data_IF_106560409876
#
_entry.id   IF_106560409876
#
_cell.length_a   1.000
_cell.length_b   1.000
_cell.length_c   1.000
_cell.angle_alpha   90.00
_cell.angle_beta   90.00
_cell.angle_gamma   90.00
#
_symmetry.space_group_name_H-M   'P 1'
#
loop_
_entity.id
_entity.type
_entity.pdbx_description
1 polymer ?
#
# COMPACT_ATOMS: atom_id res chain seq x y z
N UNK A 1 -7.59 7.46 -33.31
CA UNK A 1 -7.01 6.38 -32.37
C UNK A 1 -5.63 6.87 -31.93
N UNK A 2 -5.42 8.12 -30.89
CA UNK A 2 -4.74 9.03 -30.67
C UNK A 2 -4.25 10.06 -29.34
N UNK A 3 -5.66 9.30 -28.20
CA UNK A 3 -5.22 10.17 -26.72
C UNK A 3 -4.87 8.86 -25.63
N UNK A 4 -4.20 8.16 -26.36
CA UNK A 4 -3.92 6.93 -24.76
C UNK A 4 -2.68 7.12 -24.18
N UNK A 5 -1.80 7.98 -24.64
CA UNK A 5 0.03 8.73 -24.50
C UNK A 5 0.26 9.54 -22.94
N UNK A 6 -0.15 10.27 -23.26
CA UNK A 6 -0.49 11.01 -22.00
C UNK A 6 -1.08 10.76 -20.71
N UNK A 7 -1.58 9.96 -20.73
CA UNK A 7 -2.33 9.56 -19.35
C UNK A 7 -1.38 8.43 -18.48
N UNK A 8 -0.42 7.67 -19.09
CA UNK A 8 0.54 6.73 -18.19
C UNK A 8 1.16 7.46 -17.72
N UNK A 9 2.14 8.34 -17.93
CA UNK A 9 3.06 9.30 -16.94
C UNK A 9 2.41 9.71 -15.67
N UNK A 10 0.85 10.54 -16.19
CA UNK A 10 0.86 11.36 -14.91
C UNK A 10 0.15 10.03 -14.01
N UNK A 11 -0.38 9.12 -14.49
CA UNK A 11 -1.02 7.92 -13.79
C UNK A 11 0.21 6.86 -12.88
N UNK A 12 1.31 7.11 -13.29
CA UNK A 12 2.53 6.63 -13.08
C UNK A 12 3.09 6.79 -12.04
N UNK A 13 3.01 8.50 -12.14
CA UNK A 13 3.70 9.71 -11.19
C UNK A 13 3.04 9.47 -9.96
N UNK A 14 1.38 9.05 -10.11
CA UNK A 14 0.82 9.39 -8.66
C UNK A 14 1.19 8.00 -8.43
N UNK A 15 1.23 6.89 -8.78
CA UNK A 15 0.83 5.79 -8.44
C UNK A 15 2.86 5.21 -7.62
N UNK A 16 3.18 6.11 -8.07
CA UNK A 16 4.83 6.18 -7.30
C UNK A 16 4.86 6.89 -6.48
N UNK A 17 4.21 8.13 -6.46
CA UNK A 17 3.75 8.69 -5.44
C UNK A 17 2.74 8.37 -3.96
N UNK A 18 2.13 7.79 -4.61
CA UNK A 18 1.07 7.00 -3.49
C UNK A 18 2.37 5.81 -2.84
N UNK A 19 2.86 5.29 -3.28
CA UNK A 19 3.69 4.08 -3.16
C UNK A 19 4.63 4.49 -1.71
N UNK A 20 5.23 5.89 -2.29
CA UNK A 20 6.44 6.14 -1.83
C UNK A 20 5.89 6.59 -0.50
N UNK A 21 4.70 7.25 -0.79
CA UNK A 21 3.86 7.95 0.92
C UNK A 21 3.12 6.53 1.72
N UNK A 22 3.08 5.85 1.43
CA UNK A 22 2.43 4.77 2.25
C UNK A 22 3.57 3.67 2.77
N UNK A 23 4.60 3.61 2.17
CA UNK A 23 5.78 2.78 2.35
C UNK A 23 7.35 3.50 3.10
N UNK A 24 7.59 4.80 2.60
CA UNK A 24 8.75 5.46 2.98
C UNK A 24 8.40 6.65 3.90
N UNK A 25 6.74 6.99 4.30
CA UNK A 25 6.21 7.97 5.15
C UNK A 25 7.15 9.16 5.25
N UNK A 26 7.81 9.52 4.19
CA UNK A 26 8.69 10.96 3.72
C UNK A 26 8.51 12.02 5.41
N UNK A 27 6.92 12.41 5.40
CA UNK A 27 6.33 13.04 6.67
C UNK A 27 6.97 12.52 7.97
N UNK A 28 7.20 11.28 8.10
CA UNK A 28 8.02 11.67 9.61
C UNK A 28 9.51 11.24 9.42
N UNK A 29 9.93 11.81 8.29
CA UNK A 29 11.10 12.36 8.86
C UNK A 29 11.39 13.76 8.41
N UNK A 30 10.47 14.49 8.28
CA UNK A 30 10.78 16.34 7.64
C UNK A 30 9.44 16.53 9.70
N UNK A 31 10.34 17.05 10.27
CA UNK A 31 9.48 17.40 11.72
C UNK A 31 7.92 18.65 11.11
N UNK A 32 8.26 19.61 10.23
CA UNK A 32 7.38 20.07 9.33
C UNK A 32 6.18 19.33 9.24
N UNK A 33 6.45 18.07 7.97
CA UNK A 33 5.40 17.58 7.72
C UNK A 33 4.30 16.81 8.30
N UNK A 34 5.25 16.49 10.11
CA UNK A 34 4.08 15.61 10.58
C UNK A 34 2.20 16.33 10.83
N UNK A 35 2.02 17.56 10.38
CA UNK A 35 0.43 18.06 11.13
C UNK A 35 -0.12 17.51 9.64
N UNK A 36 0.70 17.61 8.23
CA UNK A 36 -0.04 17.66 7.04
C UNK A 36 -0.27 16.13 6.31
N UNK A 37 -0.36 15.06 7.50
CA UNK A 37 -0.65 13.93 7.24
C UNK A 37 -0.76 13.37 6.09
N UNK A 38 0.11 13.76 5.26
CA UNK A 38 0.16 13.63 3.75
C UNK A 38 -0.75 12.51 2.98
N UNK A 39 -0.51 11.17 3.54
CA UNK A 39 -0.97 9.97 3.41
C UNK A 39 -2.40 9.86 3.37
N UNK A 40 -3.09 10.16 4.79
CA UNK A 40 -4.43 10.72 4.46
C UNK A 40 -5.27 11.43 3.23
N UNK A 41 -4.42 12.80 3.45
CA UNK A 41 -4.80 13.68 2.16
C UNK A 41 -4.68 12.92 1.03
N UNK A 42 -3.46 12.41 0.73
CA UNK A 42 -3.24 11.64 -0.68
C UNK A 42 -4.44 10.41 -0.95
N UNK A 43 -4.78 9.66 0.03
CA UNK A 43 -5.67 8.92 0.04
C UNK A 43 -7.21 9.35 -0.04
N UNK A 44 -7.64 10.39 0.55
CA UNK A 44 -8.85 11.01 0.48
C UNK A 44 -8.68 11.65 -1.27
N UNK A 45 -7.66 12.06 -1.86
CA UNK A 45 -7.26 12.70 -3.04
C UNK A 45 -7.54 12.02 -4.50
N UNK A 46 -7.15 10.72 -4.00
CA UNK A 46 -6.77 9.61 -5.02
C UNK A 46 -8.51 8.91 -5.12
N UNK A 47 -8.88 8.88 -3.86
CA UNK A 47 -10.19 8.32 -3.97
C UNK A 47 -11.17 9.43 -4.51
N UNK A 48 -11.25 10.64 -4.51
CA UNK A 48 -11.72 11.63 -4.96
C UNK A 48 -11.87 11.64 -6.47
N UNK A 49 -10.53 11.26 -6.64
CA UNK A 49 -9.99 11.14 -8.55
C UNK A 49 -10.47 10.10 -9.35
N UNK A 50 -10.66 8.81 -8.39
CA UNK A 50 -11.00 7.49 -8.47
C UNK A 50 -12.77 7.62 -9.01
N UNK A 51 -13.49 8.18 -7.95
CA UNK A 51 -14.94 8.41 -7.85
C UNK A 51 -15.24 9.75 -9.21
N UNK A 52 -14.48 10.43 -9.58
CA UNK A 52 -14.45 10.95 -10.73
C UNK A 52 -15.20 10.42 -11.82
N UNK A 53 -16.16 10.59 -12.48
CA UNK A 53 -16.40 9.95 -13.73
C UNK A 53 -15.43 10.38 -14.75
N UNK A 54 -15.05 11.67 -15.23
CA UNK A 54 -14.00 11.64 -15.90
C UNK A 54 -12.55 10.84 -15.89
N UNK A 55 -12.39 10.74 -14.75
CA UNK A 55 -10.91 9.80 -14.46
C UNK A 55 -10.85 8.62 -14.26
N UNK A 56 -12.58 7.95 -13.93
CA UNK A 56 -12.36 6.75 -14.25
C UNK A 56 -12.87 5.83 -15.73
N UNK A 57 -13.50 6.96 -16.49
CA UNK A 57 -13.84 6.46 -17.83
C UNK A 57 -12.36 7.05 -18.52
N UNK A 58 -11.82 7.35 -17.99
CA UNK A 58 -10.27 7.71 -18.64
C UNK A 58 -9.23 6.39 -18.61
N UNK A 59 -9.35 6.12 -17.16
CA UNK A 59 -8.36 4.74 -16.41
C UNK A 59 -8.89 3.29 -17.08
N UNK A 60 -10.64 3.35 -16.86
CA UNK A 60 -11.16 2.08 -17.14
C UNK A 60 -12.30 1.84 -18.88
N UNK A 61 -11.88 1.32 -19.42
CA UNK A 61 -13.07 0.84 -20.46
C UNK A 61 -14.14 -0.06 -19.93
N UNK A 62 -13.96 -0.83 -18.65
CA UNK A 62 -14.83 -1.24 -17.46
C UNK A 62 -14.58 -1.10 -16.37
N UNK A 63 -15.87 -0.24 -15.68
CA UNK A 63 -15.94 -0.05 -14.32
C UNK A 63 -14.90 -1.29 -13.32
N UNK A 64 -14.90 -0.61 -12.49
CA UNK A 64 -14.06 -2.19 -11.36
C UNK A 64 -15.28 -2.65 -10.68
N UNK A 65 -16.37 -2.46 -10.52
CA UNK A 65 -17.41 -3.28 -10.08
C UNK A 65 -18.00 -4.06 -10.78
N UNK A 66 -17.26 -4.24 -12.05
CA UNK A 66 -18.32 -5.48 -13.05
C UNK A 66 -17.01 -6.62 -13.02
N UNK A 67 -15.84 -6.17 -12.26
CA UNK A 67 -14.46 -6.99 -11.95
C UNK A 67 -15.12 -8.36 -10.65
N UNK A 68 -15.20 -9.60 -10.80
CA UNK A 68 -15.40 -10.35 -10.24
C UNK A 68 -14.68 -10.57 -9.11
N UNK A 69 -13.43 -10.31 -9.17
CA UNK A 69 -12.36 -10.50 -7.95
C UNK A 69 -12.61 -9.14 -7.36
N UNK A 70 -13.03 -7.62 -7.73
CA UNK A 70 -13.39 -6.91 -7.00
C UNK A 70 -14.97 -6.96 -6.12
N UNK A 71 -15.62 -7.53 -6.80
CA UNK A 71 -17.15 -8.39 -6.40
C UNK A 71 -16.95 -9.14 -4.87
N UNK A 72 -16.10 -10.47 -4.86
CA UNK A 72 -15.28 -10.66 -4.08
C UNK A 72 -14.72 -10.36 -2.71
N UNK A 73 -14.18 -9.42 -3.04
CA UNK A 73 -13.08 -8.76 -2.39
C UNK A 73 -14.05 -7.85 -2.00
N UNK A 74 -15.11 -7.31 -2.19
CA UNK A 74 -16.19 -6.57 -1.19
C UNK A 74 -17.20 -7.09 -0.40
N UNK A 75 -16.83 -8.29 -1.04
CA UNK A 75 -17.98 -9.42 -0.46
C UNK A 75 -17.88 -10.15 1.06
N UNK A 76 -16.34 -10.36 0.81
CA UNK A 76 -15.74 -10.55 2.36
C UNK A 76 -15.43 -9.60 3.08
N UNK A 77 -15.71 -8.56 2.84
CA UNK A 77 -14.86 -6.91 3.20
C UNK A 77 -16.53 -6.83 4.30
N UNK A 78 -18.19 -6.84 3.74
CA UNK A 78 -19.34 -6.66 4.16
C UNK A 78 -19.16 -8.25 5.16
N UNK A 79 -19.17 -8.83 4.71
CA UNK A 79 -19.12 -9.97 5.59
C UNK A 79 -17.73 -10.41 6.99
N UNK A 80 -16.55 -9.66 6.67
CA UNK A 80 -16.23 -9.38 7.73
C UNK A 80 -16.99 -8.54 8.62
N UNK A 81 -18.10 -7.67 8.30
CA UNK A 81 -18.51 -6.56 9.13
C UNK A 81 -19.43 -6.87 9.92
N UNK A 82 -20.41 -8.04 9.29
CA UNK A 82 -21.19 -8.38 9.71
C UNK A 82 -20.93 -9.33 10.65
N UNK A 83 -20.25 -10.22 11.07
CA UNK A 83 -18.99 -11.28 11.38
C UNK A 83 -19.27 -10.29 12.96
N UNK A 84 -18.65 -8.74 12.53
CA UNK A 84 -18.12 -8.31 14.09
C UNK A 84 -19.12 -8.09 14.53
N UNK A 85 -20.50 -8.07 14.47
CA UNK A 85 -21.56 -8.14 15.52
C UNK A 85 -21.70 -9.54 16.30
N UNK A 86 -20.96 -10.46 15.91
CA UNK A 86 -20.96 -11.56 16.18
C UNK A 86 -19.58 -12.06 16.89
N UNK A 87 -18.97 -11.41 17.10
CA UNK A 87 -17.41 -11.28 17.95
C UNK A 87 -17.73 -11.02 19.33
N UNK A 88 -16.58 -11.98 19.79
CA UNK A 88 -17.05 -11.76 21.53
C UNK A 88 -16.21 -10.14 21.89
N UNK A 89 -15.64 -9.78 21.28
CA UNK A 89 -15.69 -8.08 21.41
C UNK A 89 -15.61 -7.13 20.16
N UNK A 90 -16.77 -6.97 20.16
CA UNK A 90 -17.56 -6.21 18.61
C UNK A 90 -17.32 -4.87 18.87
N UNK A 91 -16.78 -3.97 19.97
CA UNK A 91 -16.04 -2.46 19.69
C UNK A 91 -14.93 -2.58 19.24
N UNK A 92 -14.19 -3.42 19.69
CA UNK A 92 -12.75 -3.39 19.03
C UNK A 92 -12.51 -3.96 18.11
N UNK A 93 -13.38 -5.27 17.56
CA UNK A 93 -13.54 -5.34 16.08
C UNK A 93 -13.96 -4.39 14.97
N UNK A 94 -15.21 -3.61 15.65
CA UNK A 94 -15.53 -2.21 14.63
C UNK A 94 -14.58 -1.69 14.68
N UNK A 95 -14.32 -1.10 15.70
CA UNK A 95 -12.44 0.15 15.52
C UNK A 95 -11.20 -0.13 15.05
N UNK A 96 -10.99 -1.71 14.75
CA UNK A 96 -9.66 -1.83 14.02
C UNK A 96 -10.75 -2.01 12.41
N UNK A 97 -11.63 -2.30 12.30
CA UNK A 97 -11.91 -2.71 10.93
C UNK A 97 -11.94 -0.77 10.53
N UNK A 98 -12.59 -0.30 10.85
CA UNK A 98 -13.21 1.54 10.76
C UNK A 98 -11.44 1.78 11.03
N UNK A 99 -10.59 1.61 11.75
CA UNK A 99 -9.25 2.20 12.26
C UNK A 99 -8.35 1.71 10.72
N UNK A 100 -8.52 0.50 10.53
CA UNK A 100 -7.22 0.01 9.70
C UNK A 100 -7.56 -0.80 8.06
N UNK A 101 -9.06 -2.08 8.71
CA UNK A 101 -9.39 -2.20 6.91
C UNK A 101 -9.73 -1.77 6.16
N UNK A 102 -10.25 -0.17 6.37
CA UNK A 102 -11.09 0.66 5.22
C UNK A 102 -9.60 0.77 4.68
N UNK A 103 -8.54 1.79 5.42
CA UNK A 103 -7.36 1.87 5.08
C UNK A 103 -6.77 0.44 3.84
N UNK A 104 -6.80 -0.15 4.34
CA UNK A 104 -6.02 -1.52 3.36
C UNK A 104 -7.32 -1.64 2.41
N UNK A 105 -8.57 -1.42 2.44
CA UNK A 105 -9.25 -1.05 1.29
C UNK A 105 -9.74 -0.39 0.15
N UNK A 106 -9.24 0.60 1.06
CA UNK A 106 -8.97 2.04 0.00
C UNK A 106 -7.55 1.73 -0.60
N UNK A 107 -6.66 1.22 0.19
CA UNK A 107 -5.15 0.92 -0.79
C UNK A 107 -5.59 -0.18 -1.73
N UNK A 108 -5.90 -1.11 -0.99
CA UNK A 108 -6.45 -2.26 -2.34
C UNK A 108 -7.27 -1.36 -4.00
N UNK A 109 -8.47 -1.26 -3.82
CA UNK A 109 -8.89 -0.19 -4.97
C UNK A 109 -8.05 1.11 -5.24
N UNK A 110 -7.00 1.62 -4.90
CA UNK A 110 -6.05 2.43 -5.29
C UNK A 110 -5.48 1.60 -6.65
N UNK A 111 -4.76 0.57 -6.05
CA UNK A 111 -3.65 0.20 -6.35
C UNK A 111 -4.55 -0.90 -7.71
N UNK A 112 -5.64 -1.32 -7.54
CA UNK A 112 -6.21 -1.93 -8.42
C UNK A 112 -6.66 -1.44 -9.73
N UNK A 113 -6.88 0.19 -9.47
CA UNK A 113 -7.72 0.86 -10.34
C UNK A 113 -6.02 1.10 -11.21
N UNK A 114 -4.93 1.39 -10.37
CA UNK A 114 -3.49 1.98 -11.40
C UNK A 114 -2.82 0.98 -11.69
N UNK A 115 -3.04 -0.19 -11.34
CA UNK A 115 -2.81 -0.95 -12.58
C UNK A 115 -3.54 -1.99 -13.44
N UNK A 116 -3.30 -1.48 -14.69
CA UNK A 116 -3.98 -2.13 -16.15
C UNK A 116 -3.39 -2.97 -16.93
N UNK A 117 -2.01 -2.69 -16.89
CA UNK A 117 -0.85 -2.91 -17.89
C UNK A 117 0.17 -3.78 -17.15
N UNK A 118 0.57 -4.42 -17.78
CA UNK A 118 2.06 -5.48 -17.70
C UNK A 118 3.44 -4.65 -17.70
N UNK A 119 3.72 -3.04 -18.54
CA UNK A 119 3.82 -2.42 -17.47
C UNK A 119 3.94 -1.32 -16.35
N UNK A 120 2.94 -1.54 -16.37
CA UNK A 120 2.26 -0.90 -15.09
C UNK A 120 3.07 -1.97 -13.44
N UNK A 121 2.60 -2.90 -13.49
CA UNK A 121 2.54 -3.95 -12.83
C UNK A 121 4.33 -4.12 -12.81
N UNK A 122 5.24 -3.74 -13.83
CA UNK A 122 6.55 -4.12 -13.63
C UNK A 122 6.91 -2.42 -12.54
N UNK A 123 6.72 -1.28 -13.20
CA UNK A 123 6.79 -0.11 -12.67
C UNK A 123 6.10 -0.20 -11.24
N UNK A 124 5.64 -1.11 -10.70
CA UNK A 124 4.93 -1.44 -9.35
C UNK A 124 5.89 -2.01 -8.57
N UNK A 125 6.15 -3.12 -9.21
CA UNK A 125 7.35 -4.59 -8.55
C UNK A 125 8.54 -3.37 -8.71
N UNK A 126 9.53 -3.02 -9.33
CA UNK A 126 10.64 -2.15 -8.80
C UNK A 126 9.94 -0.91 -7.99
N UNK A 127 9.21 -0.07 -8.07
CA UNK A 127 8.86 1.01 -6.93
C UNK A 127 8.77 0.28 -5.49
N UNK A 128 8.02 -0.86 -5.40
CA UNK A 128 8.16 -1.35 -4.20
C UNK A 128 9.41 -1.64 -3.61
N UNK A 129 10.11 -2.55 -4.67
CA UNK A 129 11.58 -2.97 -3.86
C UNK A 129 12.25 -1.55 -3.64
N UNK A 130 12.48 -0.77 -4.74
CA UNK A 130 13.18 1.19 -3.93
C UNK A 130 12.45 1.08 -2.61
N UNK A 131 11.21 1.11 -2.70
CA UNK A 131 10.52 1.75 -1.62
C UNK A 131 11.06 0.56 0.18
N UNK A 132 11.38 -0.74 -0.18
CA UNK A 132 11.40 -1.34 0.26
C UNK A 132 12.99 -1.23 1.27
N UNK A 133 13.64 -1.25 -0.04
CA UNK A 133 15.00 -0.80 0.31
C UNK A 133 15.48 0.21 0.85
N UNK A 134 14.85 1.50 0.99
CA UNK A 134 14.74 2.95 1.79
C UNK A 134 14.42 2.49 3.04
N UNK A 135 12.95 1.37 3.16
CA UNK A 135 12.50 1.23 4.59
C UNK A 135 13.35 0.22 5.23
N UNK A 136 14.45 -0.77 4.53
CA UNK A 136 15.37 -1.30 5.40
C UNK A 136 16.43 -0.42 5.78
N UNK A 137 16.84 0.68 4.97
CA UNK A 137 17.69 1.63 5.48
C UNK A 137 17.26 2.53 7.09
N UNK A 138 15.88 3.28 6.85
CA UNK A 138 15.46 3.12 8.09
C UNK A 138 15.00 2.26 9.33
N UNK A 139 14.76 0.88 9.07
CA UNK A 139 15.33 -0.08 10.07
C UNK A 139 16.39 -0.19 10.73
N UNK A 140 17.36 -0.34 9.69
CA UNK A 140 19.01 -0.22 10.33
C UNK A 140 19.39 0.97 10.96
N UNK A 141 18.84 2.23 10.48
CA UNK A 141 19.09 3.82 11.11
C UNK A 141 18.62 3.45 12.55
N UNK A 142 16.86 2.84 12.77
CA UNK A 142 16.35 2.89 13.97
C UNK A 142 16.81 2.07 15.16
N UNK A 143 17.69 0.58 14.66
CA UNK A 143 18.45 -0.04 15.67
C UNK A 143 19.64 0.47 15.98
N UNK A 144 20.23 1.05 15.12
CA UNK A 144 21.73 1.55 15.34
C UNK A 144 20.90 2.90 16.39
N UNK A 145 19.85 3.55 16.42
CA UNK A 145 19.77 4.21 17.58
C UNK A 145 19.40 4.19 18.82
N UNK A 146 18.98 2.83 19.15
CA UNK A 146 18.55 2.02 19.73
C UNK A 146 16.94 2.39 20.13
N UNK A 147 16.21 2.58 19.02
CA UNK A 147 15.07 2.38 19.08
C UNK A 147 13.88 1.42 18.69
N UNK A 148 14.12 0.50 20.15
CA UNK A 148 13.68 -0.80 19.92
C UNK A 148 13.19 -1.16 21.43
N UNK A 149 11.84 -2.02 21.32
CA UNK A 149 11.44 -2.35 22.71
C UNK A 149 11.73 -4.21 23.03
N UNK A 150 11.79 -4.47 24.11
CA UNK A 150 12.43 -6.05 24.73
C UNK A 150 10.52 -6.22 24.83
N UNK A 151 10.04 -7.20 24.14
CA UNK A 151 9.11 -7.64 24.74
C UNK A 151 8.94 -9.56 24.24
N UNK A 152 8.20 -10.32 25.05
CA UNK A 152 8.98 -11.73 25.14
C UNK A 152 10.34 -12.09 24.80
N UNK A 153 11.65 -11.59 25.26
CA UNK A 153 12.29 -12.21 24.77
C UNK A 153 13.24 -11.34 23.49
N UNK A 154 12.57 -10.92 22.71
CA UNK A 154 12.95 -10.43 21.67
C UNK A 154 12.66 -8.62 20.96
N UNK A 155 14.04 -8.29 20.79
CA UNK A 155 13.93 -6.82 20.22
C UNK A 155 12.97 -6.77 19.24
N UNK A 156 12.45 -5.76 19.43
CA UNK A 156 11.03 -5.07 18.42
C UNK A 156 11.41 -3.64 18.03
N UNK A 157 11.62 -3.70 16.59
CA UNK A 157 12.01 -2.52 16.17
C UNK A 157 10.93 -1.45 16.54
N UNK A 158 11.16 0.19 17.04
CA UNK A 158 9.86 0.88 17.34
C UNK A 158 9.95 2.12 16.76
N UNK A 159 9.24 2.94 15.95
CA UNK A 159 8.86 4.29 15.40
C UNK A 159 9.45 4.01 13.91
N UNK A 160 9.80 3.28 13.74
CA UNK A 160 9.53 2.91 11.96
C UNK A 160 8.25 2.15 11.15
N UNK A 161 6.93 3.01 11.13
CA UNK A 161 5.91 2.68 10.74
C UNK A 161 5.94 2.28 9.13
N UNK A 162 4.88 1.42 8.38
CA UNK A 162 4.49 1.28 6.97
C UNK A 162 3.59 1.01 6.96
N UNK A 163 2.89 1.26 6.24
CA UNK A 163 1.31 0.82 5.44
C UNK A 163 0.22 1.40 5.99
N UNK A 164 0.44 2.72 6.79
CA UNK A 164 0.01 3.76 7.68
C UNK A 164 -0.47 3.73 9.05
N UNK A 165 0.65 1.57 9.48
CA UNK A 165 0.58 1.37 10.91
C UNK A 165 1.67 1.92 11.30
N UNK A 166 1.76 1.75 12.59
CA UNK A 166 2.86 1.68 13.64
C UNK A 166 3.13 0.41 14.29
N UNK A 167 2.52 -0.83 13.77
CA UNK A 167 3.14 -1.71 14.51
C UNK A 167 4.61 -2.50 14.49
N UNK A 168 5.18 -2.71 14.66
CA UNK A 168 6.08 -3.64 15.00
C UNK A 168 6.01 -4.55 13.98
N UNK A 169 5.20 -5.46 13.85
CA UNK A 169 4.81 -6.46 12.95
C UNK A 169 4.99 -6.02 11.31
N UNK A 170 4.60 -5.32 11.06
CA UNK A 170 4.56 -4.17 9.67
C UNK A 170 6.05 -4.79 9.27
N UNK A 171 7.10 -5.03 10.24
CA UNK A 171 8.17 -4.95 9.32
C UNK A 171 8.89 -6.17 8.89
N UNK A 172 8.08 -7.29 9.62
CA UNK A 172 7.89 -8.42 9.28
C UNK A 172 6.97 -9.11 8.29
N UNK A 173 5.99 -8.16 7.76
CA UNK A 173 5.13 -7.98 7.08
C UNK A 173 5.64 -7.50 5.17
N UNK A 174 6.36 -6.57 5.80
CA UNK A 174 6.89 -5.93 4.32
C UNK A 174 8.28 -7.07 3.93
N UNK A 175 8.88 -7.48 4.92
CA UNK A 175 9.84 -8.28 4.43
C UNK A 175 9.11 -9.68 3.91
N UNK A 176 8.34 -10.13 4.48
CA UNK A 176 7.20 -11.69 4.09
C UNK A 176 6.76 -11.28 2.75
N UNK A 177 6.57 -10.19 2.48
CA UNK A 177 5.79 -9.49 0.92
C UNK A 177 6.68 -9.31 -0.64
N UNK A 178 7.71 -8.62 0.27
CA UNK A 178 9.13 -8.29 -0.84
C UNK A 178 10.06 -9.36 -1.02
N UNK A 179 10.15 -10.49 -0.33
CA UNK A 179 11.66 -10.96 -0.10
C UNK A 179 11.21 -12.24 -1.38
N UNK A 180 9.89 -12.78 -1.72
CA UNK A 180 9.59 -13.64 -2.71
C UNK A 180 9.49 -12.63 -4.06
N UNK A 181 9.03 -11.60 -4.23
CA UNK A 181 9.01 -10.68 -5.09
C UNK A 181 10.78 -10.55 -6.05
N UNK A 182 11.29 -9.91 -4.74
CA UNK A 182 12.72 -9.90 -5.00
C UNK A 182 13.68 -11.01 -5.49
N UNK A 183 13.44 -12.35 -4.84
CA UNK A 183 13.67 -13.30 -5.32
C UNK A 183 13.25 -13.61 -6.48
N UNK A 184 12.39 -13.51 -7.07
CA UNK A 184 11.43 -13.88 -8.07
C UNK A 184 12.26 -13.31 -9.52
N UNK A 185 12.09 -11.60 -9.00
CA UNK A 185 12.90 -10.55 -10.03
C UNK A 185 14.45 -11.05 -10.25
N UNK A 186 14.91 -11.49 -8.94
CA UNK A 186 16.73 -11.46 -9.34
C UNK A 186 16.85 -12.84 -10.15
N UNK A 187 15.58 -14.44 -9.95
CA UNK A 187 16.26 -15.48 -10.64
C UNK A 187 15.66 -15.50 -11.76
N UNK A 188 14.43 -14.44 -12.05
CA UNK A 188 14.00 -14.13 -13.70
C UNK A 188 15.10 -13.57 -14.45
N UNK A 189 15.48 -12.73 -14.28
CA UNK A 189 16.82 -12.00 -14.73
C UNK A 189 17.70 -12.93 -14.99
N UNK A 190 18.52 -13.83 -14.05
CA UNK A 190 19.28 -14.97 -14.68
C UNK A 190 18.78 -15.89 -15.62
N UNK A 191 17.42 -15.87 -16.09
CA UNK A 191 16.53 -16.96 -16.98
C UNK A 191 16.70 -16.48 -18.07
N UNK A 192 16.68 -14.83 -18.58
CA UNK A 192 16.28 -14.33 -19.98
C UNK A 192 17.72 -14.09 -20.34
N UNK A 193 18.97 -14.63 -20.04
CA UNK A 193 20.19 -14.28 -20.63
C UNK A 193 20.49 -15.73 -21.15
N UNK A 194 19.96 -15.86 -21.34
CA UNK A 194 19.42 -17.30 -22.93
C UNK A 194 18.65 -17.34 -24.00
#
# INVERSE_FOLDING_TARGET
MGKLKTITPVQNLLFITFLVLIYVRPYELVRFLIPLQLTRMFMIFVLIALLSKSFNRTLHKVPLMKNQSMRWYLGLQAFTLVSAVFSVWPSQTVSNFIGTNVRIMITFIVLSSLLYNRDQVRIFVKTVFVCMFLFSIRIFLAYKSGSYIFDGGTKRIVGVGTLGSMDPNDVALVLAMGLPLGLYYFYTKKGMAK
#
